data_IF_437284894655
#
_entry.id   IF_437284894655
#
_cell.length_a   1.000
_cell.length_b   1.000
_cell.length_c   1.000
_cell.angle_alpha   90.00
_cell.angle_beta   90.00
_cell.angle_gamma   90.00
#
_symmetry.space_group_name_H-M   'P 1'
#
loop_
_entity.id
_entity.type
_entity.pdbx_description
1 polymer ?
#
# COMPACT_ATOMS: atom_id res chain seq x y z
N UNK A 1 8.44 8.57 11.25
CA UNK A 1 9.15 8.83 10.19
C UNK A 1 8.65 10.53 10.53
N UNK A 2 9.68 11.31 10.72
CA UNK A 2 9.44 13.05 10.01
C UNK A 2 9.78 13.13 8.99
N UNK A 3 10.39 12.31 7.93
CA UNK A 3 11.00 12.89 6.56
C UNK A 3 10.01 13.61 5.55
N UNK A 4 10.30 14.51 4.92
CA UNK A 4 9.31 14.53 3.54
C UNK A 4 8.21 13.66 2.74
N UNK A 5 9.55 12.26 2.66
CA UNK A 5 8.76 10.99 1.90
C UNK A 5 7.72 10.77 2.89
N UNK A 6 8.10 10.76 3.97
CA UNK A 6 7.20 9.94 5.27
C UNK A 6 5.86 10.61 5.05
N UNK A 7 5.76 11.80 5.00
CA UNK A 7 5.17 13.21 4.89
C UNK A 7 4.28 13.11 3.03
N UNK A 8 4.68 12.55 2.56
CA UNK A 8 4.14 12.48 0.85
C UNK A 8 3.59 10.95 0.91
N UNK A 9 3.78 10.36 1.82
CA UNK A 9 3.71 8.40 1.53
C UNK A 9 2.08 8.65 2.32
N UNK A 10 2.09 9.18 3.74
CA UNK A 10 0.80 10.00 4.02
C UNK A 10 -0.15 10.15 3.43
N UNK A 11 0.28 11.52 3.11
CA UNK A 11 -0.93 12.55 2.20
C UNK A 11 -1.61 11.93 1.09
N UNK A 12 -0.84 10.95 0.65
CA UNK A 12 -1.26 9.98 -0.46
C UNK A 12 -1.99 8.98 -0.51
N UNK A 13 -1.83 8.00 0.75
CA UNK A 13 -2.43 7.23 1.26
C UNK A 13 -3.70 8.09 1.69
N UNK A 14 -4.31 9.43 1.95
CA UNK A 14 -5.31 10.19 2.58
C UNK A 14 -6.25 10.05 1.16
N UNK A 15 -5.30 10.47 0.18
CA UNK A 15 -5.86 10.93 -0.99
C UNK A 15 -6.53 9.42 -1.20
N UNK A 16 -6.45 8.34 -1.43
CA UNK A 16 -6.35 7.21 -2.07
C UNK A 16 -7.50 6.67 -0.86
N UNK A 17 -7.51 6.37 0.45
CA UNK A 17 -8.48 5.82 1.60
C UNK A 17 -9.48 6.77 1.69
N UNK A 18 -9.29 7.83 1.81
CA UNK A 18 -9.85 8.84 2.58
C UNK A 18 -8.84 9.60 3.99
N UNK A 19 -9.04 10.95 4.45
CA UNK A 19 -8.60 10.98 5.30
C UNK A 19 -9.11 11.44 6.58
N UNK A 20 -10.52 10.01 6.89
CA UNK A 20 -10.61 10.16 8.38
C UNK A 20 -10.20 9.11 9.17
N UNK A 21 -9.15 8.25 8.21
CA UNK A 21 -8.38 7.40 8.80
C UNK A 21 -7.10 7.62 9.05
N UNK A 22 -5.94 6.72 9.81
CA UNK A 22 -4.69 6.95 9.68
C UNK A 22 -4.06 5.36 9.35
N UNK A 23 -2.89 5.57 8.77
CA UNK A 23 -2.33 4.30 8.01
C UNK A 23 -0.60 4.11 8.44
N UNK A 24 -0.14 3.20 9.20
CA UNK A 24 0.00 2.66 9.54
C UNK A 24 1.68 2.50 8.36
N UNK A 25 2.93 2.55 8.69
CA UNK A 25 3.64 2.13 7.57
C UNK A 25 5.18 1.28 8.19
N UNK A 26 4.87 0.40 7.99
CA UNK A 26 6.27 -0.88 8.39
C UNK A 26 6.75 -0.66 6.91
N UNK A 27 8.21 -1.43 7.48
CA UNK A 27 9.09 -2.03 6.73
C UNK A 27 9.29 -3.29 7.27
N UNK A 28 9.36 -4.87 6.49
CA UNK A 28 9.86 -5.84 6.89
C UNK A 28 10.84 -6.67 6.43
N UNK A 29 11.90 -6.98 6.51
CA UNK A 29 12.89 -7.82 6.12
C UNK A 29 13.23 -8.81 7.12
N UNK A 30 12.58 -10.07 6.43
CA UNK A 30 12.57 -11.45 6.93
C UNK A 30 13.70 -12.01 6.33
N UNK A 31 14.73 -11.93 5.72
CA UNK A 31 15.57 -12.62 4.76
C UNK A 31 17.24 -11.80 4.80
N UNK A 32 17.15 -10.67 5.39
CA UNK A 32 18.28 -10.06 5.59
C UNK A 32 18.80 -9.46 4.66
N UNK A 33 18.02 -9.78 2.50
CA UNK A 33 18.68 -9.39 1.81
C UNK A 33 17.56 -8.67 0.62
N UNK A 34 16.02 -8.83 1.13
CA UNK A 34 14.99 -8.22 0.85
C UNK A 34 14.53 -7.65 1.94
N UNK A 35 13.77 -6.02 1.26
CA UNK A 35 13.01 -5.32 1.84
C UNK A 35 11.73 -5.20 1.63
N UNK A 36 10.71 -4.93 2.33
CA UNK A 36 9.06 -4.50 1.83
C UNK A 36 8.34 -3.88 2.71
N UNK A 37 7.85 -2.44 1.98
CA UNK A 37 7.20 -1.85 3.25
C UNK A 37 6.03 -2.04 2.66
N UNK A 38 4.71 -1.79 3.96
CA UNK A 38 3.43 -2.38 3.88
C UNK A 38 2.60 -0.67 4.33
N UNK A 39 1.81 -0.90 3.72
CA UNK A 39 0.94 -0.12 4.28
C UNK A 39 -0.79 -0.40 4.90
N UNK A 40 -0.76 -0.34 6.43
CA UNK A 40 -1.94 -0.91 7.15
C UNK A 40 -3.04 0.12 7.60
N UNK A 41 -4.52 -0.07 7.59
CA UNK A 41 -4.92 0.53 8.37
C UNK A 41 -5.08 0.58 9.88
N UNK A 42 -4.35 1.84 10.38
CA UNK A 42 -4.31 1.81 12.07
C UNK A 42 -6.02 1.82 12.54
N UNK A 43 -6.19 1.06 12.92
CA UNK A 43 -7.43 1.47 14.22
C UNK A 43 -7.02 1.76 16.17
N UNK A 44 -6.16 2.07 16.02
CA UNK A 44 -5.32 2.60 17.28
C UNK A 44 -5.06 1.57 18.24
N UNK A 45 -5.68 0.38 18.38
CA UNK A 45 -5.69 -0.82 19.32
C UNK A 45 -4.45 -1.96 18.67
N UNK A 46 -4.60 -1.69 16.95
CA UNK A 46 -4.42 -2.89 16.59
C UNK A 46 -4.35 -2.53 14.88
N UNK A 47 -3.47 -3.25 14.49
CA UNK A 47 -3.47 -2.99 12.94
C UNK A 47 -3.85 -3.26 12.20
N UNK A 48 -4.51 -3.02 10.95
CA UNK A 48 -5.27 -4.09 9.74
C UNK A 48 -4.13 -5.09 8.97
N UNK A 49 -4.94 -5.72 8.25
CA UNK A 49 -4.38 -6.63 7.20
C UNK A 49 -3.08 -5.39 6.08
N UNK A 50 -2.64 -5.88 5.33
CA UNK A 50 -1.95 -4.77 4.58
C UNK A 50 -3.13 -4.51 3.44
N UNK A 51 -2.94 -2.86 3.21
CA UNK A 51 -4.04 -2.98 1.97
C UNK A 51 -2.53 -2.31 0.64
N UNK A 52 -1.52 -1.98 1.34
CA UNK A 52 -0.64 -1.96 -0.11
C UNK A 52 0.55 -1.90 0.35
N UNK A 53 1.74 -3.21 -0.55
CA UNK A 53 3.06 -4.01 -0.09
C UNK A 53 3.63 -3.52 -1.55
N UNK A 54 4.94 -3.23 -1.38
CA UNK A 54 6.24 -3.43 -2.55
C UNK A 54 6.52 -4.54 -2.86
N UNK A 55 7.13 -4.36 -3.66
CA UNK A 55 7.94 -5.92 -4.37
C UNK A 55 9.20 -5.91 -3.12
N UNK A 56 9.65 -7.15 -2.87
CA UNK A 56 10.68 -7.04 -2.54
C UNK A 56 11.79 -5.82 -3.40
N UNK A 57 12.59 -4.90 -2.50
CA UNK A 57 13.80 -4.42 -2.41
C UNK A 57 15.17 -4.64 -2.14
N UNK A 58 15.44 -4.09 -2.70
CA UNK A 58 17.51 -4.69 -2.36
C UNK A 58 17.75 -3.72 -1.57
N UNK A 59 17.25 -3.03 -0.70
CA UNK A 59 17.41 -1.68 0.25
C UNK A 59 16.12 -1.26 1.25
N UNK A 60 16.21 -0.75 2.37
CA UNK A 60 15.15 -0.25 3.25
C UNK A 60 14.35 1.18 2.22
N UNK A 61 15.60 1.99 1.72
CA UNK A 61 15.58 3.13 0.85
C UNK A 61 14.88 2.84 -0.27
N UNK A 62 15.01 1.77 -1.25
CA UNK A 62 14.73 1.26 -2.24
C UNK A 62 13.30 0.78 -2.14
N UNK A 63 13.12 0.10 -1.22
CA UNK A 63 11.55 0.13 -0.48
C UNK A 63 10.46 1.32 -0.06
N UNK A 64 11.17 2.40 0.21
CA UNK A 64 10.26 3.47 0.76
C UNK A 64 10.33 4.55 -0.68
N UNK A 65 10.95 3.94 -1.43
CA UNK A 65 10.79 5.11 -3.14
C UNK A 65 10.35 4.50 -3.71
N UNK A 66 10.39 3.03 -3.93
CA UNK A 66 8.87 2.48 -4.35
C UNK A 66 7.97 2.32 -3.98
N UNK A 67 7.37 2.56 -2.64
CA UNK A 67 6.68 3.28 -1.81
C UNK A 67 5.44 4.22 -2.63
N UNK A 68 6.46 5.25 -2.07
CA UNK A 68 6.36 6.73 -2.49
C UNK A 68 5.91 6.50 -4.04
N UNK A 69 7.02 6.16 -5.12
CA UNK A 69 6.13 6.32 -6.68
C UNK A 69 4.79 5.80 -6.77
N UNK A 70 4.59 4.29 -5.80
CA UNK A 70 3.42 3.69 -6.07
C UNK A 70 2.02 4.49 -6.02
N UNK A 71 2.32 5.05 -4.61
CA UNK A 71 0.65 5.68 -4.00
C UNK A 71 0.90 6.78 -4.58
N UNK A 72 2.13 8.02 -5.36
CA UNK A 72 1.80 8.85 -5.75
C UNK A 72 1.24 8.51 -7.07
N UNK A 73 1.41 7.15 -7.61
CA UNK A 73 0.50 7.34 -9.05
C UNK A 73 -0.94 6.80 -9.31
N UNK A 74 -0.82 6.39 -7.72
CA UNK A 74 -2.48 6.02 -7.31
C UNK A 74 -3.14 6.86 -7.14
N UNK A 75 -2.60 7.98 -5.81
CA UNK A 75 -3.42 9.44 -5.83
C UNK A 75 -3.19 10.16 -6.80
N UNK A 76 -2.53 10.22 -8.01
CA UNK A 76 -2.60 11.44 -8.77
C UNK A 76 -3.52 10.85 -9.85
N UNK A 77 -4.37 9.31 -10.19
CA UNK A 77 -5.10 8.99 -10.83
C UNK A 77 -6.63 9.39 -10.18
N UNK A 78 -6.44 8.83 -9.02
CA UNK A 78 -8.00 9.24 -7.86
C UNK A 78 -7.66 10.43 -7.80
N UNK A 79 -7.14 11.38 -7.58
CA UNK A 79 -7.66 13.15 -7.93
C UNK A 79 -7.80 13.05 -9.09
N UNK A 80 -7.65 12.66 -10.45
CA UNK A 80 -8.33 12.76 -11.57
C UNK A 80 -9.54 12.16 -11.75
N UNK A 81 -10.41 11.59 -11.17
CA UNK A 81 -11.78 10.53 -11.09
C UNK A 81 -11.29 9.53 -11.74
N UNK A 82 -9.98 8.67 -11.99
CA UNK A 82 -10.07 7.55 -12.38
C UNK A 82 -9.41 6.52 -11.37
N UNK A 83 -9.38 6.37 -10.90
CA UNK A 83 -9.15 5.32 -9.85
C UNK A 83 -8.73 3.97 -10.39
N UNK A 84 -7.76 3.24 -10.15
CA UNK A 84 -7.22 2.07 -10.18
C UNK A 84 -8.16 0.74 -9.93
N UNK A 85 -8.31 -0.03 -10.93
CA UNK A 85 -9.37 -1.27 -10.73
C UNK A 85 -8.20 -1.93 -10.00
N UNK A 86 -8.51 -3.27 -9.46
CA UNK A 86 -7.53 -4.07 -9.09
C UNK A 86 -6.41 -4.84 -9.88
N UNK A 87 -6.82 -4.61 -11.56
CA UNK A 87 -6.17 -5.50 -12.39
C UNK A 87 -4.64 -4.57 -12.66
N UNK A 88 -5.43 -2.75 -12.84
CA UNK A 88 -4.06 -2.03 -12.92
C UNK A 88 -3.43 -1.97 -11.56
N UNK A 89 -4.14 -2.36 -10.80
CA UNK A 89 -3.21 -2.13 -9.51
C UNK A 89 -2.24 -3.29 -9.37
N UNK A 90 -2.36 -4.51 -9.79
CA UNK A 90 -1.68 -5.66 -10.29
C UNK A 90 -0.61 -5.89 -11.21
N UNK A 91 -0.94 -4.88 -12.38
CA UNK A 91 0.34 -5.27 -13.24
C UNK A 91 1.02 -3.35 -13.00
N UNK A 92 0.65 -2.96 -12.10
CA UNK A 92 1.21 -1.73 -11.68
C UNK A 92 2.23 -1.78 -10.83
N UNK A 93 1.65 -2.48 -9.71
CA UNK A 93 2.19 -3.29 -8.11
C UNK A 93 2.54 -4.57 -7.86
N UNK A 94 2.84 -5.50 -8.80
CA UNK A 94 2.75 -6.99 -8.80
C UNK A 94 4.13 -7.70 -9.03
N UNK A 95 5.01 -6.02 -8.84
CA UNK A 95 6.25 -6.56 -9.14
C UNK A 95 7.12 -6.98 -10.57
N UNK A 96 8.50 -7.28 -10.35
CA UNK A 96 8.86 -7.43 -11.80
C UNK A 96 8.09 -8.28 -12.49
N UNK A 97 8.57 -8.60 -13.45
CA UNK A 97 7.60 -9.56 -14.30
C UNK A 97 6.17 -10.30 -13.57
N UNK A 98 5.34 -9.51 -12.83
CA UNK A 98 4.35 -9.69 -12.16
C UNK A 98 4.48 -10.83 -11.24
N UNK A 99 5.70 -11.29 -10.49
CA UNK A 99 6.04 -12.55 -9.92
C UNK A 99 5.01 -12.18 -8.09
N UNK A 100 5.06 -11.28 -8.06
CA UNK A 100 4.21 -10.53 -6.94
C UNK A 100 2.29 -10.44 -6.67
N UNK A 101 2.25 -10.48 -8.15
CA UNK A 101 0.58 -10.44 -8.19
C UNK A 101 -0.14 -11.38 -7.77
N UNK A 102 0.39 -12.20 -7.47
CA UNK A 102 -1.05 -13.56 -6.71
C UNK A 102 -0.89 -13.54 -4.78
N UNK A 103 0.39 -13.23 -4.57
CA UNK A 103 0.21 -12.51 -3.09
C UNK A 103 -0.91 -10.98 -2.95
N UNK A 104 -0.38 -10.40 -3.67
CA UNK A 104 -0.80 -8.63 -3.74
C UNK A 104 -2.38 -9.10 -3.98
N UNK A 105 -2.59 -9.95 -4.83
CA UNK A 105 -4.82 -9.99 -5.07
C UNK A 105 -4.79 -10.44 -4.04
N UNK A 106 -4.41 -11.44 -3.33
CA UNK A 106 -4.47 -12.17 -1.84
C UNK A 106 -5.15 -10.99 -0.94
N UNK A 107 -3.88 -10.03 -0.39
CA UNK A 107 -4.37 -8.98 0.43
C UNK A 107 -5.33 -8.05 0.07
N UNK A 108 -5.44 -7.54 -1.64
CA UNK A 108 -6.63 -6.76 -1.85
C UNK A 108 -7.76 -7.15 -1.90
N UNK A 109 -7.50 -8.78 -1.64
CA UNK A 109 -9.28 -9.11 -1.82
C UNK A 109 -9.55 -9.66 -0.06
N UNK A 110 -8.49 -10.29 0.72
CA UNK A 110 -8.78 -9.88 2.20
C UNK A 110 -9.57 -8.34 2.57
N UNK A 111 -8.86 -7.35 2.12
CA UNK A 111 -9.14 -6.22 2.42
C UNK A 111 -10.61 -5.68 1.50
N UNK A 112 -10.94 -5.94 0.80
CA UNK A 112 -12.54 -5.88 -0.03
C UNK A 112 -13.19 -6.54 1.16
N UNK A 113 -13.26 -7.95 1.68
CA UNK A 113 -14.10 -8.68 2.41
C UNK A 113 -14.37 -8.23 3.78
N UNK A 114 -13.21 -7.36 4.29
CA UNK A 114 -13.58 -6.77 5.47
C UNK A 114 -14.10 -5.71 5.51
N UNK A 115 -13.90 -4.78 4.35
CA UNK A 115 -14.30 -3.29 4.22
C UNK A 115 -15.70 -3.72 4.11
N UNK A 116 -16.28 -4.76 3.09
CA UNK A 116 -17.39 -4.87 2.76
C UNK A 116 -18.33 -5.24 4.06
N UNK A 117 -17.83 -5.78 5.16
CA UNK A 117 -18.54 -6.52 6.20
C UNK A 117 -18.62 -5.41 6.89
N UNK A 118 -18.20 -4.46 7.21
CA UNK A 118 -17.97 -3.07 7.76
C UNK A 118 -19.17 -2.07 7.51
N UNK A 119 -19.02 -2.40 5.84
CA UNK A 119 -20.41 -1.42 6.11
C UNK A 119 -22.05 -2.20 5.76
N UNK A 120 -22.67 -3.73 6.18
CA UNK A 120 -23.26 -3.98 6.19
C UNK A 120 -23.50 -4.39 7.95
N UNK A 121 -22.64 -3.65 8.89
CA UNK A 121 -23.10 -3.37 9.96
C UNK A 121 -23.35 -2.22 11.07
#
# INVERSE_FOLDING_TARGET
>A
MSSEQGERIRANCKTIWGNHDDYDLSIENDNCVDYQCFVRKDFGDSFGSPIAMTSCCPSSEAAWAELDRMLGLWASRVKRGTPMTKNERLETFGGPKGKHKAVLSKFMDEFQLREGAKKQA
#
